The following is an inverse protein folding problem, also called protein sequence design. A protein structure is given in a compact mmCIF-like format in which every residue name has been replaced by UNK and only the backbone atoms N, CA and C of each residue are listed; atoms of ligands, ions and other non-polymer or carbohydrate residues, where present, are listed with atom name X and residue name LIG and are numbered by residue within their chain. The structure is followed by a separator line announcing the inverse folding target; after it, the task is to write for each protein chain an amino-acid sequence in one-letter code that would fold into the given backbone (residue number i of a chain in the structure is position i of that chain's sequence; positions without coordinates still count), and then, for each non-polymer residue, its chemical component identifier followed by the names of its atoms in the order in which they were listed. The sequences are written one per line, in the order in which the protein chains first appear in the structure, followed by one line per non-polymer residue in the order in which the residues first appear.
data_IF_687105292150
#
_entry.id   IF_687105292150
#
_cell.length_a   1.000
_cell.length_b   1.000
_cell.length_c   1.000
_cell.angle_alpha   90.00
_cell.angle_beta   90.00
_cell.angle_gamma   90.00
#
_symmetry.space_group_name_H-M   'P 1'
#
loop_
_entity.id
_entity.type
_entity.pdbx_description
1 polymer ?
#
# COMPACT_ATOMS: atom_id res chain seq x y z
N UNK A 1 2.49 15.98 12.09
CA UNK A 1 3.09 14.93 10.39
C UNK A 1 1.54 14.91 9.48
N UNK A 2 0.90 14.08 10.38
CA UNK A 2 -0.68 13.96 9.39
C UNK A 2 -1.05 15.29 8.91
N UNK A 3 -0.87 16.53 9.91
CA UNK A 3 -2.29 17.59 8.97
C UNK A 3 -1.52 18.01 7.79
N UNK A 4 -0.67 17.89 7.46
CA UNK A 4 0.06 18.15 5.72
C UNK A 4 -0.60 17.88 4.87
N UNK A 5 -0.75 16.32 5.23
CA UNK A 5 -1.60 15.29 4.22
C UNK A 5 -2.71 15.83 3.55
N UNK A 6 -3.48 16.17 4.49
CA UNK A 6 -4.86 17.39 4.53
C UNK A 6 -4.48 17.83 2.91
N UNK A 7 -3.36 18.10 2.83
CA UNK A 7 -3.51 19.54 2.51
C UNK A 7 -3.38 19.34 0.53
N UNK A 8 -3.16 18.48 0.34
CA UNK A 8 -2.58 17.91 -0.74
C UNK A 8 -3.63 17.89 -2.09
N UNK A 9 -4.97 17.61 -1.34
CA UNK A 9 -5.80 18.15 -2.11
C UNK A 9 -6.42 19.40 -2.93
N UNK A 10 -5.91 20.54 -1.91
CA UNK A 10 -6.23 21.55 -2.53
C UNK A 10 -5.04 21.87 -3.87
N UNK A 11 -4.23 20.83 -4.60
CA UNK A 11 -3.29 21.63 -5.67
C UNK A 11 -4.45 20.96 -6.90
N UNK A 12 -5.61 20.04 -6.60
CA UNK A 12 -6.28 19.73 -7.78
C UNK A 12 -7.47 20.70 -7.87
N UNK A 13 -7.30 21.26 -9.08
CA UNK A 13 -8.78 22.16 -9.52
C UNK A 13 -10.22 22.13 -9.17
N UNK A 14 -10.96 22.96 -9.01
CA UNK A 14 -12.13 23.09 -8.42
C UNK A 14 -13.20 23.17 -10.01
N UNK A 15 -12.50 22.11 -10.59
CA UNK A 15 -13.41 22.14 -11.92
C UNK A 15 -13.85 20.68 -12.00
N UNK A 16 -14.95 20.14 -12.87
CA UNK A 16 -15.28 18.93 -13.24
C UNK A 16 -14.25 17.71 -14.05
N UNK A 17 -14.10 18.46 -14.96
CA UNK A 17 -12.50 17.99 -15.78
C UNK A 17 -11.20 18.73 -15.17
N UNK A 18 -10.26 17.52 -14.63
CA UNK A 18 -8.96 17.68 -14.38
C UNK A 18 -8.51 17.35 -16.13
N UNK A 19 -7.50 17.89 -16.88
CA UNK A 19 -7.12 17.83 -17.69
C UNK A 19 -5.38 18.50 -16.90
N UNK A 20 -4.49 17.31 -16.96
CA UNK A 20 -3.31 17.15 -16.85
C UNK A 20 -2.43 16.32 -17.87
N UNK A 21 -1.32 17.09 -17.88
CA UNK A 21 -0.35 16.93 -19.17
C UNK A 21 -0.19 15.10 -19.34
N UNK A 22 -0.63 14.35 -18.90
CA UNK A 22 -0.75 13.16 -19.25
C UNK A 22 -2.24 12.05 -19.09
N UNK A 23 -2.95 12.46 -18.41
CA UNK A 23 -4.29 12.36 -17.73
C UNK A 23 -5.63 13.01 -18.38
N UNK A 24 -6.33 12.96 -18.78
CA UNK A 24 -8.25 13.81 -19.03
C UNK A 24 -9.15 13.29 -18.15
N UNK A 25 -9.13 13.61 -16.46
CA UNK A 25 -10.18 13.16 -15.56
C UNK A 25 -11.83 13.67 -15.37
N UNK A 26 -12.51 12.93 -15.99
CA UNK A 26 -13.70 14.00 -15.85
C UNK A 26 -14.57 12.88 -14.68
N UNK A 27 -14.60 13.58 -13.78
CA UNK A 27 -15.38 13.11 -12.80
C UNK A 27 -17.15 13.63 -12.89
N UNK A 28 -17.63 12.56 -13.15
CA UNK A 28 -19.50 12.51 -13.33
C UNK A 28 -20.10 12.56 -12.29
N UNK A 29 -19.81 12.26 -11.00
CA UNK A 29 -20.47 11.70 -9.53
C UNK A 29 -20.40 12.71 -8.55
N UNK A 30 -18.61 12.96 -8.21
CA UNK A 30 -18.65 14.31 -7.68
C UNK A 30 -18.71 15.54 -8.10
N UNK A 31 -19.79 16.67 -8.14
CA UNK A 31 -19.75 17.64 -9.21
C UNK A 31 -18.97 18.58 -9.28
N UNK A 32 -17.53 18.45 -8.33
CA UNK A 32 -15.98 18.78 -8.67
C UNK A 32 -15.35 17.91 -8.52
N UNK A 33 -13.98 17.99 -9.21
CA UNK A 33 -12.69 16.81 -8.98
C UNK A 33 -12.38 16.83 -7.84
N UNK A 34 -12.07 18.32 -7.02
CA UNK A 34 -11.63 17.97 -5.63
C UNK A 34 -12.05 17.59 -4.75
N UNK A 35 -13.65 17.35 -4.48
CA UNK A 35 -13.98 16.34 -3.85
C UNK A 35 -14.26 14.87 -3.67
N UNK A 36 -13.82 14.58 -4.90
CA UNK A 36 -13.19 12.90 -5.18
C UNK A 36 -12.32 12.88 -5.06
N UNK A 37 -10.60 13.66 -5.40
CA UNK A 37 -9.91 13.71 -4.66
C UNK A 37 -9.42 13.80 -3.25
N UNK A 38 -10.08 14.56 -2.36
CA UNK A 38 -10.31 14.65 -1.12
C UNK A 38 -10.55 12.94 -0.58
N UNK A 39 -11.33 12.69 -0.65
CA UNK A 39 -11.84 11.83 -0.44
C UNK A 39 -10.91 10.32 -0.79
N UNK A 40 -10.26 10.65 -1.77
CA UNK A 40 -9.84 9.40 -2.49
C UNK A 40 -8.24 9.03 -1.78
N UNK A 41 -7.75 10.78 -1.82
CA UNK A 41 -6.66 11.17 -0.56
C UNK A 41 -6.44 10.16 0.53
N UNK A 42 -7.59 10.56 0.98
CA UNK A 42 -7.98 10.21 3.03
C UNK A 42 -7.79 8.51 2.58
N UNK A 43 -8.63 8.20 1.54
CA UNK A 43 -8.68 6.15 1.80
C UNK A 43 -7.22 6.03 1.21
N UNK A 44 -6.37 6.53 0.79
CA UNK A 44 -4.99 6.36 0.08
C UNK A 44 -4.15 6.08 0.82
N UNK A 45 -4.04 7.51 1.44
CA UNK A 45 -3.31 7.41 2.95
C UNK A 45 -3.45 6.87 3.92
N UNK A 46 -4.87 6.73 3.99
CA UNK A 46 -4.78 5.35 5.34
C UNK A 46 -4.59 3.78 4.61
N UNK A 47 -4.65 3.43 3.94
CA UNK A 47 -3.88 2.48 3.13
C UNK A 47 -2.57 2.46 3.26
N UNK A 48 -1.97 3.37 2.43
CA UNK A 48 -0.74 3.74 2.09
C UNK A 48 0.02 3.19 4.17
N UNK A 49 -0.46 4.02 5.09
CA UNK A 49 -0.26 3.87 6.24
C UNK A 49 -0.01 2.18 6.96
N UNK A 50 -1.20 1.33 6.18
CA UNK A 50 -1.46 0.51 7.04
C UNK A 50 -0.06 -0.69 6.24
N UNK A 51 -0.40 -0.68 5.26
CA UNK A 51 0.83 -1.40 3.96
C UNK A 51 2.28 -0.86 5.12
N UNK A 52 2.48 -0.03 5.00
CA UNK A 52 3.76 0.27 5.68
C UNK A 52 4.37 -0.18 6.85
N UNK A 53 2.72 -0.47 7.94
CA UNK A 53 2.60 -0.90 9.10
C UNK A 53 2.65 -2.68 8.98
N UNK A 54 2.16 -2.76 8.11
CA UNK A 54 2.12 -4.58 7.88
C UNK A 54 3.76 -5.06 7.66
N UNK A 55 4.38 -4.37 6.68
CA UNK A 55 5.82 -4.74 6.57
C UNK A 55 6.54 -4.03 7.71
N UNK A 56 6.40 -3.50 8.89
CA UNK A 56 6.98 -2.99 9.89
C UNK A 56 7.10 -4.24 11.19
N UNK A 57 6.10 -4.92 11.23
CA UNK A 57 5.81 -6.08 11.75
C UNK A 57 5.75 -7.75 11.23
N UNK A 58 7.20 -8.29 11.97
CA UNK A 58 6.95 -9.33 11.51
C UNK A 58 6.23 -10.89 12.69
N UNK A 59 5.41 -10.37 13.63
CA UNK A 59 4.78 -10.72 14.47
C UNK A 59 3.65 -11.16 13.87
N UNK A 60 2.61 -12.15 14.84
CA UNK A 60 1.39 -12.97 14.12
C UNK A 60 0.17 -11.86 13.99
N UNK A 61 0.26 -10.30 14.99
CA UNK A 61 -0.05 -9.52 14.47
C UNK A 61 -0.30 -8.91 12.51
N UNK A 62 0.73 -9.12 12.02
CA UNK A 62 0.50 -9.19 10.94
C UNK A 62 -0.44 -9.72 9.75
N UNK A 63 -1.02 -10.48 10.58
CA UNK A 63 -2.18 -11.47 9.76
C UNK A 63 -3.63 -10.71 9.96
N UNK A 64 -3.65 -9.76 11.52
CA UNK A 64 -4.87 -9.34 11.85
C UNK A 64 -5.04 -7.98 10.72
N UNK A 65 -4.02 -7.09 10.77
CA UNK A 65 -3.92 -5.97 9.00
C UNK A 65 -4.10 -6.85 8.12
N UNK A 66 -4.10 -7.67 7.63
CA UNK A 66 -4.56 -8.53 6.34
C UNK A 66 -5.70 -7.91 5.80
N UNK A 67 -7.07 -8.01 6.82
CA UNK A 67 -8.34 -8.03 6.45
C UNK A 67 -8.67 -6.59 6.21
N UNK A 68 -7.82 -5.66 6.63
CA UNK A 68 -8.23 -4.50 7.40
C UNK A 68 -7.78 -3.76 5.79
N UNK A 69 -6.72 -4.37 5.48
CA UNK A 69 -5.45 -3.50 4.23
C UNK A 69 -6.94 -4.16 3.11
N UNK A 70 -7.08 -4.85 2.85
CA UNK A 70 -8.37 -5.66 1.74
C UNK A 70 -9.28 -4.66 2.04
N UNK A 71 -10.30 -4.76 3.26
CA UNK A 71 -11.42 -3.50 3.43
C UNK A 71 -10.90 -1.90 2.85
N UNK A 72 -9.73 -1.55 3.14
CA UNK A 72 -9.52 -0.45 2.35
C UNK A 72 -9.71 -0.58 1.24
N UNK A 73 -8.82 -1.32 0.66
CA UNK A 73 -8.25 -1.48 -0.93
C UNK A 73 -10.01 -1.77 -1.48
N UNK A 74 -10.59 -2.76 -1.00
CA UNK A 74 -12.23 -2.65 -1.54
C UNK A 74 -13.11 -1.40 -1.54
N UNK A 75 -13.04 -0.67 -0.22
CA UNK A 75 -13.57 1.33 -0.04
C UNK A 75 -13.04 1.72 -1.48
N UNK A 76 -11.60 1.81 -1.82
CA UNK A 76 -10.72 2.41 -2.33
C UNK A 76 -11.45 2.06 -4.22
N UNK A 77 -11.91 1.02 -4.20
CA UNK A 77 -12.22 0.35 -5.67
C UNK A 77 -13.55 0.89 -5.84
N UNK A 78 -14.20 0.69 -4.54
CA UNK A 78 -15.67 1.22 -5.29
C UNK A 78 -15.64 2.88 -4.97
N UNK A 79 -14.90 3.38 -4.37
CA UNK A 79 -14.96 4.95 -4.72
C UNK A 79 -14.67 5.36 -5.79
N UNK A 80 -13.75 4.33 -6.69
CA UNK A 80 -13.78 5.01 -8.05
C UNK A 80 -14.88 4.16 -9.62
N UNK A 81 -15.09 3.07 -8.73
CA UNK A 81 -16.56 2.96 -9.50
C UNK A 81 -17.49 3.75 -9.65
N UNK A 82 -17.78 4.23 -8.05
CA UNK A 82 -18.76 5.03 -8.36
C UNK A 82 -18.59 6.23 -8.66
N UNK A 83 -17.28 7.10 -8.78
CA UNK A 83 -17.07 8.09 -9.84
C UNK A 83 -17.25 8.32 -11.00
N UNK A 84 -17.10 6.43 -11.66
CA UNK A 84 -16.87 6.28 -12.93
C UNK A 84 -18.36 6.08 -13.76
N UNK A 85 -19.03 5.44 -12.63
CA UNK A 85 -20.51 5.59 -13.11
C UNK A 85 -21.22 6.04 -13.41
N UNK A 86 -22.47 6.54 -14.88
CA UNK A 86 -23.59 7.09 -14.91
C UNK A 86 -24.16 6.12 -13.86
N UNK A 87 -25.49 7.40 -13.41
CA UNK A 87 -26.64 6.51 -12.40
C UNK A 87 -27.67 5.41 -13.40
N UNK A 88 -27.61 5.28 -14.03
CA UNK A 88 -28.55 4.35 -14.94
C UNK A 88 -27.90 2.89 -15.35
N UNK A 89 -26.92 2.56 -14.84
CA UNK A 89 -26.67 1.24 -14.64
C UNK A 89 -26.73 0.07 -13.59
N UNK A 90 -27.39 -0.98 -13.72
CA UNK A 90 -27.19 -1.63 -12.78
C UNK A 90 -26.61 -2.35 -11.47
N UNK A 91 -26.41 -2.48 -10.87
CA UNK A 91 -25.53 -2.38 -9.51
C UNK A 91 -24.73 -4.14 -9.55
N UNK A 92 -24.67 -4.76 -10.62
CA UNK A 92 -24.13 -6.13 -10.80
C UNK A 92 -22.30 -5.94 -11.06
N UNK A 93 -21.99 -4.64 -11.03
CA UNK A 93 -20.56 -4.46 -10.64
C UNK A 93 -19.93 -4.76 -9.41
N UNK A 94 -20.93 -4.44 -8.38
CA UNK A 94 -19.97 -4.42 -6.87
C UNK A 94 -19.69 -5.55 -6.42
N UNK A 95 -20.28 -6.86 -7.00
CA UNK A 95 -19.91 -8.64 -6.79
C UNK A 95 -18.74 -8.38 -7.28
N UNK A 96 -18.05 -7.91 -8.74
CA UNK A 96 -16.73 -8.48 -9.03
C UNK A 96 -15.57 -7.33 -8.26
N UNK A 97 -16.17 -6.59 -7.65
CA UNK A 97 -15.13 -5.70 -6.82
C UNK A 97 -14.78 -6.54 -5.45
N UNK A 98 -15.28 -7.28 -5.09
CA UNK A 98 -15.12 -8.35 -3.86
C UNK A 98 -13.98 -9.29 -4.09
N UNK A 99 -13.99 -10.13 -5.05
CA UNK A 99 -12.90 -10.92 -5.90
C UNK A 99 -11.37 -10.07 -6.14
N UNK A 100 -11.88 -8.88 -6.56
CA UNK A 100 -10.12 -7.93 -6.91
C UNK A 100 -10.27 -7.66 -5.35
N UNK A 101 -10.68 -7.05 -4.70
CA UNK A 101 -9.72 -7.16 -2.87
C UNK A 101 -9.28 -7.92 -2.54
N UNK A 102 -9.70 -9.78 -2.63
CA UNK A 102 -9.27 -10.87 -2.15
C UNK A 102 -8.08 -11.58 -2.72
N UNK A 103 -7.78 -11.18 -4.13
CA UNK A 103 -6.84 -11.29 -5.07
C UNK A 103 -5.77 -10.08 -4.75
N UNK A 104 -5.77 -9.09 -4.06
CA UNK A 104 -4.68 -8.22 -3.75
C UNK A 104 -4.42 -8.52 -2.40
N UNK A 105 -5.48 -9.27 -1.63
CA UNK A 105 -4.66 -9.21 -0.24
C UNK A 105 -3.63 -10.56 -0.71
N UNK A 106 -4.41 -11.53 -1.13
CA UNK A 106 -3.66 -13.08 -1.74
C UNK A 106 -2.11 -12.35 -2.27
N UNK A 107 -1.96 -11.29 -2.99
CA UNK A 107 -1.32 -11.42 -3.63
C UNK A 107 0.62 -10.24 -2.65
N UNK A 108 -0.63 -9.82 -1.22
CA UNK A 108 -0.09 -9.17 -0.33
C UNK A 108 0.48 -10.22 0.59
N UNK A 109 0.27 -11.09 0.52
CA UNK A 109 0.37 -12.53 1.63
C UNK A 109 1.76 -12.98 0.95
N UNK A 110 1.69 -13.08 -0.11
CA UNK A 110 2.51 -14.01 -1.36
C UNK A 110 4.10 -12.87 -1.12
N UNK A 111 3.91 -11.18 -0.98
CA UNK A 111 4.93 -10.62 -0.78
C UNK A 111 5.59 -10.94 0.12
N UNK A 112 5.02 -10.91 1.05
CA UNK A 112 5.70 -11.12 2.84
C UNK A 112 6.09 -12.08 2.75
N UNK A 113 5.55 -13.36 2.30
CA UNK A 113 6.47 -14.73 2.76
C UNK A 113 7.76 -14.71 2.11
N UNK A 114 7.29 -14.08 0.78
CA UNK A 114 9.11 -14.25 0.07
C UNK A 114 10.03 -13.27 0.48
N UNK A 115 9.79 -12.20 1.14
CA UNK A 115 10.26 -11.05 1.78
C UNK A 115 11.61 -11.67 3.32
N UNK A 116 10.99 -12.02 4.10
CA UNK A 116 11.04 -12.86 4.95
C UNK A 116 12.72 -13.91 4.85
N UNK A 117 12.52 -14.88 4.32
CA UNK A 117 14.06 -15.73 3.76
C UNK A 117 15.02 -14.88 3.38
N UNK A 118 14.47 -13.98 2.28
CA UNK A 118 15.50 -13.07 1.40
C UNK A 118 16.43 -12.21 2.80
N UNK A 119 15.41 -11.42 3.90
CA UNK A 119 16.24 -11.23 4.77
C UNK A 119 17.01 -11.55 5.80
N UNK A 120 16.94 -13.03 6.09
CA UNK A 120 17.46 -13.72 6.96
C UNK A 120 18.30 -14.44 6.27
N UNK A 121 18.67 -14.36 5.01
CA UNK A 121 19.66 -15.09 4.52
C UNK A 121 20.41 -13.98 4.22
N UNK A 122 20.09 -12.58 4.04
CA UNK A 122 21.43 -11.70 4.34
C UNK A 122 21.96 -11.33 5.20
N UNK A 123 20.91 -11.35 6.41
CA UNK A 123 21.76 -11.44 7.75
C UNK A 123 22.27 -12.50 8.12
N UNK A 124 22.06 -14.23 8.30
CA UNK A 124 22.97 -14.88 7.76
C UNK A 124 24.81 -14.88 7.17
N UNK A 125 24.52 -13.97 6.15
CA UNK A 125 25.62 -13.83 5.69
C UNK A 125 26.54 -13.04 5.98
N UNK A 126 26.43 -11.98 6.72
CA UNK A 126 26.48 -11.02 7.27
C UNK A 126 27.45 -11.20 8.75
N UNK A 127 26.58 -12.25 9.37
CA UNK A 127 27.12 -12.80 10.67
C UNK A 127 28.19 -14.09 10.14
N UNK A 128 27.99 -15.20 9.63
CA UNK A 128 29.05 -15.49 8.94
C UNK A 128 30.46 -14.92 8.41
N UNK A 129 30.46 -14.07 7.98
CA UNK A 129 31.88 -12.67 7.36
C UNK A 129 32.77 -12.26 8.63
N UNK A 130 31.70 -11.48 9.55
CA UNK A 130 32.09 -11.36 10.98
C UNK A 130 32.50 -12.61 11.98
N UNK A 131 32.42 -13.65 11.76
CA UNK A 131 33.07 -14.36 12.34
C UNK A 131 33.64 -15.15 12.07
N UNK A 132 33.83 -15.19 10.95
CA UNK A 132 35.17 -15.33 9.87
C UNK A 132 36.48 -14.62 10.16
N UNK A 133 36.23 -13.49 10.33
CA UNK A 133 37.35 -11.86 10.29
C UNK A 133 37.54 -12.30 11.63
N UNK A 134 37.00 -12.41 12.77
CA UNK A 134 37.07 -12.67 14.12
C UNK A 134 38.33 -13.65 14.16
N UNK A 135 37.79 -15.23 13.92
CA UNK A 135 38.90 -16.30 13.64
C UNK A 135 39.97 -15.63 13.19
N UNK A 136 40.45 -15.34 12.00
CA UNK A 136 41.55 -15.20 11.58
C UNK A 136 42.34 -13.82 12.17
N UNK A 137 41.29 -12.79 12.45
CA UNK A 137 42.37 -12.11 13.88
C UNK A 137 42.84 -13.08 14.86
N UNK A 138 41.90 -13.80 15.63
CA UNK A 138 42.26 -14.47 16.55
C UNK A 138 43.85 -15.27 16.14
N UNK A 139 43.61 -16.33 14.98
CA UNK A 139 44.54 -16.85 14.26
C UNK A 139 45.90 -15.80 13.76
N UNK A 140 46.09 -14.38 13.92
CA UNK A 140 46.78 -13.51 13.60
C UNK A 140 47.56 -12.77 15.06
N UNK A 141 46.97 -13.19 15.77
CA UNK A 141 47.84 -12.92 16.99
C UNK A 141 48.46 -14.16 17.67
N UNK A 142 49.49 -13.93 17.61
CA UNK A 142 50.33 -15.26 18.02
C UNK A 142 49.98 -15.55 19.85
N UNK A 143 50.04 -17.09 19.76
CA UNK A 143 49.78 -17.01 21.37
C UNK A 143 50.59 -16.95 22.23
N UNK A 144 50.68 -15.91 23.22
CA UNK A 144 51.76 -16.31 24.07
C UNK A 144 52.08 -17.12 24.77
#
# INVERSE_FOLDING_TARGET
MTPFFFYIYKCFPDTKQWETFFFTYNSNFYENVRSFAWVFLQKFIWLTLMIIWFFTNSKWWNKALLPIIGMLVYQLIILISDDIKRKDEPEIESYMVVPIAVVVCIGLFLIHQKLKPLAMALDLKDAIDKELEKTLEELNTPNT
#
